data_IF_448388850405
#
_entry.id   IF_448388850405
#
_cell.length_a   1.000
_cell.length_b   1.000
_cell.length_c   1.000
_cell.angle_alpha   90.00
_cell.angle_beta   90.00
_cell.angle_gamma   90.00
#
_symmetry.space_group_name_H-M   'P 1'
#
loop_
_entity.id
_entity.type
_entity.pdbx_description
1 polymer ?
#
# COMPACT_ATOMS: atom_id res chain seq x y z
N UNK A 1 -26.01 -7.54 -4.37
CA UNK A 1 -25.35 -8.65 -3.90
C UNK A 1 -26.24 -9.60 -3.30
N UNK A 2 -25.83 -10.94 -3.73
CA UNK A 2 -26.31 -11.74 -2.81
C UNK A 2 -26.11 -12.07 -1.31
N UNK A 3 -24.46 -11.80 -1.34
CA UNK A 3 -24.05 -11.86 0.29
C UNK A 3 -24.25 -9.93 0.67
N UNK A 4 -25.28 -9.51 1.47
CA UNK A 4 -25.39 -8.27 1.92
C UNK A 4 -24.20 -7.85 2.46
N UNK A 5 -23.13 -8.31 3.53
CA UNK A 5 -22.13 -7.69 3.85
C UNK A 5 -21.15 -7.31 3.11
N UNK A 6 -20.98 -8.20 1.84
CA UNK A 6 -19.63 -7.67 0.55
C UNK A 6 -19.64 -6.30 0.44
N UNK A 7 -19.00 -5.36 0.69
CA UNK A 7 -19.05 -4.01 0.14
C UNK A 7 -18.25 -3.70 -1.08
N UNK A 8 -17.30 -3.87 -1.23
CA UNK A 8 -16.67 -4.20 -2.68
C UNK A 8 -16.11 -5.17 -3.08
N UNK A 9 -16.19 -5.36 -4.49
CA UNK A 9 -15.32 -6.36 -4.97
C UNK A 9 -14.35 -5.58 -6.29
N UNK A 10 -12.98 -6.67 -5.94
CA UNK A 10 -11.87 -6.50 -6.76
C UNK A 10 -11.22 -7.28 -7.26
N UNK A 11 -10.95 -7.10 -8.56
CA UNK A 11 -10.37 -8.28 -9.57
C UNK A 11 -8.95 -7.92 -9.49
N UNK A 12 -8.17 -8.84 -9.21
CA UNK A 12 -6.59 -8.29 -9.87
C UNK A 12 -6.18 -9.30 -11.05
N UNK A 13 -5.70 -8.63 -12.33
CA UNK A 13 -5.67 -9.07 -13.50
C UNK A 13 -4.51 -8.18 -14.07
N UNK A 14 -3.47 -9.42 -15.26
CA UNK A 14 -2.50 -9.00 -15.83
C UNK A 14 -3.45 -8.42 -17.35
N UNK A 15 -4.72 -9.04 -17.28
CA UNK A 15 -5.12 -9.01 -18.69
C UNK A 15 -4.79 -7.51 -19.50
N UNK A 16 -5.06 -6.78 -19.14
CA UNK A 16 -4.51 -5.15 -19.83
C UNK A 16 -3.12 -5.27 -20.44
N UNK A 17 -2.75 -6.03 -19.54
CA UNK A 17 -0.95 -6.34 -20.09
C UNK A 17 -0.81 -7.05 -21.27
N UNK A 18 -1.37 -8.50 -21.26
CA UNK A 18 -0.85 -9.68 -21.79
C UNK A 18 -1.81 -10.04 -22.82
N UNK A 19 -3.22 -9.87 -22.79
CA UNK A 19 -3.91 -10.30 -23.30
C UNK A 19 -5.10 -8.86 -23.66
N UNK A 20 -5.27 -7.91 -24.00
CA UNK A 20 -5.79 -6.38 -23.77
C UNK A 20 -6.87 -6.83 -24.52
N UNK A 21 -7.04 -8.30 -25.67
CA UNK A 21 -8.39 -8.51 -26.22
C UNK A 21 -9.27 -8.54 -25.46
N UNK A 22 -8.77 -9.24 -24.46
CA UNK A 22 -10.01 -10.31 -23.49
C UNK A 22 -11.12 -9.00 -22.74
N UNK A 23 -10.34 -7.84 -23.17
CA UNK A 23 -11.22 -6.46 -22.61
C UNK A 23 -12.29 -6.15 -23.76
N UNK A 24 -13.25 -6.40 -23.62
CA UNK A 24 -14.80 -6.50 -24.55
C UNK A 24 -15.27 -5.83 -24.12
N UNK A 25 -16.65 -5.02 -24.89
CA UNK A 25 -18.04 -4.90 -24.39
C UNK A 25 -18.89 -5.05 -23.68
N UNK A 26 -19.15 -6.56 -23.88
CA UNK A 26 -19.13 -7.84 -23.05
C UNK A 26 -19.37 -8.11 -21.95
N UNK A 27 -17.81 -8.24 -21.55
CA UNK A 27 -17.35 -8.21 -20.48
C UNK A 27 -17.73 -6.73 -19.84
N UNK A 28 -17.61 -5.89 -20.05
CA UNK A 28 -18.18 -4.81 -19.74
C UNK A 28 -19.00 -4.31 -19.04
N UNK A 29 -20.10 -4.66 -20.28
CA UNK A 29 -21.46 -4.75 -19.75
C UNK A 29 -21.68 -5.64 -18.65
N UNK A 30 -21.63 -6.92 -18.41
CA UNK A 30 -21.80 -7.77 -17.33
C UNK A 30 -21.01 -7.29 -15.78
N UNK A 31 -19.67 -6.77 -16.35
CA UNK A 31 -19.45 -6.68 -15.09
C UNK A 31 -19.55 -5.00 -14.31
N UNK A 32 -20.43 -4.20 -15.02
CA UNK A 32 -20.87 -2.94 -14.79
C UNK A 32 -22.49 -3.36 -13.47
N UNK A 33 -22.91 -4.70 -13.87
CA UNK A 33 -24.26 -4.95 -12.93
C UNK A 33 -23.55 -5.15 -11.27
N UNK A 34 -22.49 -5.31 -11.24
CA UNK A 34 -21.71 -5.62 -9.93
C UNK A 34 -21.18 -4.45 -9.35
N UNK A 35 -21.26 -3.54 -9.48
CA UNK A 35 -20.67 -2.01 -9.26
C UNK A 35 -21.45 -1.69 -7.55
N UNK A 36 -19.86 -1.75 -6.61
CA UNK A 36 -18.78 -0.91 -6.87
C UNK A 36 -17.60 -2.09 -7.41
N UNK A 37 -17.05 -1.77 -8.02
CA UNK A 37 -16.08 -2.62 -8.76
C UNK A 37 -14.56 -2.17 -8.86
N UNK A 38 -13.24 -2.39 -8.65
CA UNK A 38 -12.25 -2.05 -8.82
C UNK A 38 -11.30 -3.18 -9.10
N UNK A 39 -10.28 -2.92 -10.46
CA UNK A 39 -9.32 -3.60 -11.02
C UNK A 39 -8.22 -3.06 -10.78
N UNK A 40 -7.25 -3.86 -10.48
CA UNK A 40 -5.48 -3.74 -10.05
C UNK A 40 -5.56 -4.83 -11.42
N UNK A 41 -4.59 -3.84 -11.54
CA UNK A 41 -3.54 -4.39 -13.15
C UNK A 41 -1.82 -4.49 -12.58
N UNK A 42 -1.10 -5.44 -13.48
CA UNK A 42 0.35 -5.63 -13.33
C UNK A 42 1.06 -5.13 -14.58
N UNK A 43 0.87 -4.05 -14.62
CA UNK A 43 2.47 -3.56 -15.66
C UNK A 43 3.80 -3.00 -15.10
N UNK A 44 4.49 -3.62 -15.17
CA UNK A 44 5.87 -3.46 -14.58
C UNK A 44 6.87 -2.52 -15.71
N UNK A 45 6.57 -2.32 -16.75
CA UNK A 45 7.36 -1.51 -17.88
C UNK A 45 6.57 -0.71 -18.83
N UNK A 46 7.23 0.86 -18.78
CA UNK A 46 6.51 1.86 -20.08
C UNK A 46 5.97 1.31 -21.70
N UNK A 47 6.79 0.09 -21.73
CA UNK A 47 6.53 -0.80 -23.19
C UNK A 47 5.28 -1.62 -23.23
N UNK A 48 4.74 -2.07 -22.10
CA UNK A 48 3.64 -2.64 -22.02
C UNK A 48 2.83 -1.75 -22.31
N UNK A 49 2.52 -0.71 -21.74
CA UNK A 49 1.65 0.36 -22.11
C UNK A 49 1.35 0.40 -23.86
N UNK A 50 1.33 -0.48 -24.61
CA UNK A 50 0.90 -0.77 -25.92
C UNK A 50 -0.47 0.36 -26.90
N UNK A 51 -0.59 0.30 -27.93
CA UNK A 51 -1.72 1.19 -28.19
C UNK A 51 -3.54 -0.06 -27.76
N UNK A 52 -3.12 -1.49 -27.76
CA UNK A 52 -4.30 -1.96 -27.26
C UNK A 52 -4.33 -2.04 -26.08
N UNK A 53 -3.12 -1.86 -25.25
CA UNK A 53 -3.21 -1.87 -23.51
C UNK A 53 -3.94 -0.89 -23.31
N UNK A 54 -3.34 0.33 -23.75
CA UNK A 54 -4.30 1.57 -23.29
C UNK A 54 -5.53 1.82 -23.91
N UNK A 55 -5.95 1.21 -25.05
CA UNK A 55 -7.46 0.80 -25.72
C UNK A 55 -8.55 0.19 -24.38
N UNK A 56 -7.71 -0.83 -24.09
CA UNK A 56 -8.62 -1.29 -22.95
C UNK A 56 -8.35 -1.24 -21.45
N UNK A 57 -7.62 -0.32 -21.51
CA UNK A 57 -7.33 0.65 -19.81
C UNK A 57 -8.91 1.77 -20.05
N UNK A 58 -8.71 2.33 -21.54
CA UNK A 58 -9.68 3.56 -21.52
C UNK A 58 -11.06 3.00 -21.58
N UNK A 59 -11.51 1.91 -22.06
CA UNK A 59 -12.87 0.86 -22.17
C UNK A 59 -13.36 0.37 -20.59
N UNK A 60 -11.83 -0.03 -19.83
CA UNK A 60 -12.30 0.02 -18.24
C UNK A 60 -12.63 1.09 -17.58
N UNK A 61 -12.09 2.22 -17.72
CA UNK A 61 -12.22 3.84 -16.58
C UNK A 61 -13.57 4.39 -17.47
N UNK A 62 -13.67 4.39 -18.52
CA UNK A 62 -15.05 4.56 -19.14
C UNK A 62 -16.37 4.24 -18.65
N UNK A 63 -15.59 2.94 -18.16
CA UNK A 63 -17.10 2.13 -17.81
C UNK A 63 -17.41 2.30 -16.45
N UNK A 64 -16.56 3.02 -15.42
CA UNK A 64 -16.51 3.75 -14.32
C UNK A 64 -15.62 2.97 -12.73
N UNK A 65 -14.75 1.76 -13.70
CA UNK A 65 -14.29 0.86 -12.71
C UNK A 65 -12.97 1.88 -12.46
N UNK A 66 -12.47 1.38 -11.43
CA UNK A 66 -11.62 1.97 -10.19
C UNK A 66 -10.08 1.42 -10.54
N UNK A 67 -9.48 2.08 -11.58
CA UNK A 67 -8.01 1.05 -12.09
C UNK A 67 -6.94 1.41 -10.95
N UNK A 68 -6.17 0.10 -10.68
CA UNK A 68 -5.23 0.26 -9.62
C UNK A 68 -3.85 -0.60 -10.54
N UNK A 69 -2.70 -0.23 -10.12
CA UNK A 69 -1.23 -0.80 -10.76
C UNK A 69 -0.32 -1.03 -9.46
N UNK A 70 -0.46 -2.53 -9.49
CA UNK A 70 0.65 -3.47 -8.81
C UNK A 70 2.02 -3.74 -9.59
N UNK A 71 3.12 -2.89 -9.70
CA UNK A 71 4.50 -3.04 -10.12
C UNK A 71 4.68 -3.92 -9.08
N UNK A 72 5.51 -4.58 -9.71
CA UNK A 72 6.98 -5.65 -8.87
C UNK A 72 8.40 -4.72 -9.11
N UNK A 73 9.05 -5.16 -8.44
CA UNK A 73 10.59 -4.37 -8.97
C UNK A 73 10.93 -5.36 -8.83
N UNK A 74 11.61 -5.44 -10.42
CA UNK A 74 12.77 -6.15 -10.88
C UNK A 74 13.74 -5.91 -11.84
N UNK A 75 14.86 -6.87 -10.92
CA UNK A 75 16.03 -5.99 -11.27
C UNK A 75 16.13 -6.40 -13.11
N UNK A 76 17.01 -5.87 -13.42
CA UNK A 76 17.06 -5.67 -15.04
C UNK A 76 15.67 -5.41 -15.99
N UNK A 77 14.89 -5.38 -15.57
CA UNK A 77 13.31 -4.67 -16.17
C UNK A 77 13.05 -3.62 -15.64
N UNK A 78 12.84 -3.35 -14.54
CA UNK A 78 12.61 -1.76 -13.61
C UNK A 78 13.14 -1.48 -12.34
N UNK A 79 14.21 -1.39 -12.25
CA UNK A 79 15.35 -1.19 -11.29
C UNK A 79 15.49 -0.04 -11.18
N UNK A 80 15.23 0.64 -11.74
CA UNK A 80 15.60 2.36 -12.12
C UNK A 80 14.52 3.44 -12.00
N UNK A 81 15.37 4.76 -11.18
CA UNK A 81 13.95 5.48 -10.62
C UNK A 81 12.83 6.15 -12.25
N UNK A 82 13.74 6.19 -13.13
CA UNK A 82 13.41 7.25 -14.12
C UNK A 82 12.51 6.48 -15.40
N UNK A 83 12.42 5.15 -14.82
CA UNK A 83 12.17 3.81 -15.97
C UNK A 83 10.10 3.97 -14.91
N UNK A 84 10.52 3.55 -13.62
CA UNK A 84 9.58 3.59 -13.04
C UNK A 84 8.60 4.84 -12.94
N UNK A 85 9.17 5.89 -12.59
CA UNK A 85 8.85 7.71 -12.82
C UNK A 85 7.84 7.94 -14.42
N UNK A 86 8.67 7.27 -15.63
CA UNK A 86 7.96 7.01 -16.80
C UNK A 86 6.83 6.24 -16.77
N UNK A 87 6.70 5.52 -16.17
CA UNK A 87 5.73 3.95 -16.13
C UNK A 87 4.30 4.77 -15.34
N UNK A 88 4.90 5.19 -14.29
CA UNK A 88 4.04 5.34 -13.20
C UNK A 88 3.25 6.95 -13.68
N UNK A 89 3.74 7.66 -14.58
CA UNK A 89 3.08 8.91 -14.95
C UNK A 89 2.25 8.69 -16.13
N UNK A 90 2.90 7.28 -17.13
CA UNK A 90 1.81 7.31 -18.14
C UNK A 90 1.09 6.25 -18.02
N UNK A 91 0.83 5.44 -16.68
CA UNK A 91 -0.47 4.88 -15.94
C UNK A 91 -1.47 5.90 -15.52
N UNK A 92 -1.06 6.91 -15.09
CA UNK A 92 -1.83 8.11 -14.61
C UNK A 92 -2.81 8.89 -15.80
N UNK A 93 -2.00 8.91 -17.07
CA UNK A 93 -2.21 9.48 -17.92
C UNK A 93 -3.81 8.59 -18.92
N UNK A 94 -3.44 7.28 -18.26
CA UNK A 94 -4.45 6.39 -19.01
C UNK A 94 -5.63 5.77 -17.38
N UNK A 95 -6.17 6.51 -16.53
CA UNK A 95 -6.85 6.66 -15.53
C UNK A 95 -6.44 5.57 -14.76
N UNK A 96 -5.11 5.03 -14.53
CA UNK A 96 -4.65 4.07 -13.41
C UNK A 96 -3.87 4.52 -12.71
N UNK A 97 -4.14 4.14 -11.41
CA UNK A 97 -3.65 4.79 -10.23
C UNK A 97 -2.35 3.48 -10.04
N UNK A 98 -1.29 4.36 -9.86
CA UNK A 98 0.00 3.80 -8.89
C UNK A 98 -0.29 3.28 -7.72
N UNK A 99 -0.38 2.07 -7.72
CA UNK A 99 -1.08 1.56 -6.10
C UNK A 99 0.06 0.84 -5.74
N UNK A 100 0.92 0.31 -5.74
CA UNK A 100 1.74 -0.50 -5.37
C UNK A 100 3.10 -1.03 -6.37
N UNK A 101 4.10 -0.79 -5.00
CA UNK A 101 5.22 -1.11 -6.02
C UNK A 101 5.82 -2.23 -5.04
N UNK A 102 5.97 -3.47 -5.24
CA UNK A 102 5.96 -4.65 -4.39
C UNK A 102 7.69 -4.88 -4.60
N UNK A 103 8.30 -4.95 -3.26
CA UNK A 103 9.41 -6.13 -3.35
C UNK A 103 9.25 -7.29 -4.36
N UNK A 104 10.73 -7.49 -5.10
CA UNK A 104 10.22 -9.10 -5.75
C UNK A 104 10.80 -10.27 -4.28
N UNK A 105 9.52 -10.75 -4.23
CA UNK A 105 9.58 -12.09 -3.19
C UNK A 105 10.18 -13.74 -3.11
N UNK A 106 10.31 -13.82 -2.08
CA UNK A 106 11.07 -14.97 -1.78
C UNK A 106 11.24 -16.11 -2.29
N UNK A 107 9.74 -16.40 -3.56
CA UNK A 107 9.38 -17.35 -4.39
C UNK A 107 10.52 -18.30 -4.57
N UNK A 108 10.55 -19.68 -4.55
CA UNK A 108 11.69 -20.55 -5.33
C UNK A 108 11.73 -20.37 -7.34
N UNK A 109 12.72 -19.79 -7.44
CA UNK A 109 13.19 -19.18 -9.11
C UNK A 109 13.62 -17.95 -9.17
N UNK A 110 12.95 -17.14 -8.68
CA UNK A 110 13.23 -15.95 -9.03
C UNK A 110 13.63 -15.16 -8.76
N UNK A 111 15.22 -15.83 -7.86
CA UNK A 111 16.23 -15.10 -7.15
C UNK A 111 16.86 -13.84 -7.73
N UNK A 112 17.14 -14.39 -9.15
CA UNK A 112 17.83 -13.05 -9.99
C UNK A 112 17.04 -12.14 -10.72
N UNK A 113 15.54 -12.14 -10.34
CA UNK A 113 14.79 -10.44 -10.12
C UNK A 113 15.07 -9.84 -9.36
N UNK A 114 15.64 -10.25 -8.02
CA UNK A 114 15.46 -9.49 -6.86
C UNK A 114 16.70 -8.33 -6.40
N UNK A 115 15.80 -7.54 -6.41
CA UNK A 115 16.59 -6.32 -5.58
C UNK A 115 17.10 -5.87 -4.32
N UNK A 116 17.28 -5.11 -3.65
CA UNK A 116 17.93 -4.89 -2.37
C UNK A 116 16.51 -3.88 -1.92
N UNK A 117 15.91 -3.92 -0.55
CA UNK A 117 15.17 -2.84 -0.41
C UNK A 117 15.73 -0.92 -0.16
N UNK A 118 17.02 -1.27 -0.10
CA UNK A 118 17.66 0.06 -0.61
C UNK A 118 17.35 0.39 -2.13
N UNK A 119 17.45 -0.15 -2.66
CA UNK A 119 16.82 0.09 -4.18
C UNK A 119 15.47 0.59 -4.70
N UNK A 120 14.32 0.47 -3.83
CA UNK A 120 13.38 0.35 -3.38
C UNK A 120 12.76 1.81 -2.83
N UNK A 121 13.98 1.65 -1.26
CA UNK A 121 13.74 3.41 -1.10
C UNK A 121 14.42 4.47 -1.77
N UNK A 122 15.73 4.25 -2.68
CA UNK A 122 16.26 5.26 -3.49
C UNK A 122 14.89 5.38 -4.63
N UNK A 123 14.74 4.58 -5.23
CA UNK A 123 13.98 4.51 -6.16
C UNK A 123 12.38 6.06 -5.62
N UNK A 124 12.20 5.60 -4.33
CA UNK A 124 10.89 6.28 -3.69
C UNK A 124 11.45 7.72 -3.76
N UNK A 125 12.48 7.80 -3.26
CA UNK A 125 13.46 9.47 -2.94
C UNK A 125 13.10 9.96 -4.73
N UNK A 126 13.46 9.19 -5.75
CA UNK A 126 13.28 9.91 -6.95
C UNK A 126 11.87 10.38 -7.54
N UNK A 127 11.00 9.73 -6.46
CA UNK A 127 9.53 9.49 -7.06
C UNK A 127 8.83 10.84 -6.00
N UNK A 128 9.05 10.77 -4.78
CA UNK A 128 8.34 11.67 -3.82
C UNK A 128 8.47 13.08 -3.97
N UNK A 129 7.60 13.82 -4.61
CA UNK A 129 7.96 15.50 -4.61
C UNK A 129 8.71 15.86 -6.14
N UNK A 130 9.16 14.72 -6.73
CA UNK A 130 9.89 14.96 -8.11
C UNK A 130 8.33 15.14 -9.27
N UNK A 131 7.46 14.05 -8.47
CA UNK A 131 6.68 14.07 -9.67
C UNK A 131 4.98 14.02 -9.06
N UNK A 132 4.01 14.35 -9.76
CA UNK A 132 2.52 14.23 -9.00
C UNK A 132 2.72 13.07 -7.71
N UNK A 133 1.98 13.38 -6.47
CA UNK A 133 1.39 12.53 -5.48
C UNK A 133 0.80 11.47 -5.72
N UNK A 134 0.05 11.90 -7.02
CA UNK A 134 -0.80 10.80 -7.71
C UNK A 134 0.14 9.58 -8.56
N UNK A 135 1.34 10.09 -9.16
CA UNK A 135 2.26 8.87 -9.63
C UNK A 135 3.29 8.26 -8.48
N UNK A 136 2.78 8.00 -7.31
CA UNK A 136 3.71 7.72 -6.67
C UNK A 136 3.02 6.72 -5.47
N UNK A 137 3.25 5.37 -5.84
CA UNK A 137 2.88 4.31 -5.62
C UNK A 137 3.15 3.75 -3.78
N UNK A 138 2.75 3.03 -3.22
CA UNK A 138 2.93 2.28 -1.99
C UNK A 138 4.03 1.37 -2.09
N UNK A 139 5.37 1.51 -1.60
CA UNK A 139 6.24 0.64 -1.45
C UNK A 139 6.40 -0.43 -0.38
N UNK A 140 6.13 -1.65 -1.11
CA UNK A 140 5.87 -2.66 0.28
C UNK A 140 6.34 -3.88 -0.20
N UNK A 141 7.06 -4.74 0.98
CA UNK A 141 7.72 -5.61 1.12
C UNK A 141 6.30 -7.07 1.48
N UNK A 142 6.34 -7.96 1.17
CA UNK A 142 5.91 -8.94 2.12
C UNK A 142 6.48 -9.61 2.79
N UNK A 143 6.49 -9.72 4.23
CA UNK A 143 7.09 -10.56 5.18
C UNK A 143 7.17 -11.86 5.10
N UNK A 144 8.10 -12.61 5.18
CA UNK A 144 7.57 -14.11 5.39
C UNK A 144 6.88 -14.67 6.49
N UNK A 145 6.72 -15.88 6.26
CA UNK A 145 6.05 -16.32 7.44
C UNK A 145 4.00 -15.58 7.26
N UNK A 146 4.13 -15.05 6.41
CA UNK A 146 2.62 -14.15 6.35
C UNK A 146 2.34 -12.83 7.09
N UNK A 147 3.61 -12.81 7.17
CA UNK A 147 3.07 -10.65 8.31
C UNK A 147 2.37 -9.86 7.87
N UNK A 148 2.21 -10.29 6.09
CA UNK A 148 1.11 -9.20 5.36
C UNK A 148 2.31 -8.07 4.72
N UNK A 149 1.67 -7.25 4.18
CA UNK A 149 2.48 -6.12 3.53
C UNK A 149 2.62 -4.87 4.07
N UNK A 150 4.21 -4.78 4.12
CA UNK A 150 4.52 -4.24 4.90
C UNK A 150 5.25 -2.91 4.38
N UNK A 151 4.73 -1.65 4.53
CA UNK A 151 5.42 -0.36 3.68
C UNK A 151 6.88 -0.28 4.20
N UNK A 152 7.61 0.45 3.19
CA UNK A 152 8.33 1.17 3.60
C UNK A 152 8.52 2.22 2.96
N UNK A 153 9.36 3.86 3.52
CA UNK A 153 9.44 4.31 3.01
C UNK A 153 10.86 5.17 3.48
N UNK A 154 11.03 6.29 2.54
CA UNK A 154 12.27 6.82 2.89
C UNK A 154 12.04 7.76 4.44
N UNK A 155 13.12 8.37 5.47
CA UNK A 155 12.89 8.90 6.34
C UNK A 155 12.99 10.16 6.08
N UNK A 156 11.32 10.96 6.41
CA UNK A 156 11.28 12.77 6.22
C UNK A 156 11.39 13.34 7.59
N UNK A 157 10.64 12.82 8.72
CA UNK A 157 10.97 12.62 10.15
C UNK A 157 12.43 12.42 10.63
N UNK A 158 13.32 13.67 10.94
CA UNK A 158 14.71 13.26 11.19
C UNK A 158 15.18 13.86 13.20
N UNK A 159 14.07 14.10 13.58
CA UNK A 159 13.89 14.56 15.07
C UNK A 159 13.34 15.28 15.72
N UNK A 160 12.66 14.96 16.99
CA UNK A 160 11.47 15.40 17.49
C UNK A 160 12.31 15.86 18.90
N UNK A 161 11.01 16.81 19.35
CA UNK A 161 11.37 17.31 20.58
C UNK A 161 9.81 17.62 21.47
N UNK A 162 9.79 18.11 22.48
CA UNK A 162 8.45 18.24 23.04
C UNK A 162 7.08 18.69 22.66
N UNK A 163 7.20 19.78 21.57
CA UNK A 163 6.56 20.37 20.63
C UNK A 163 7.11 20.24 19.10
N UNK A 164 7.91 19.89 19.08
CA UNK A 164 8.96 20.49 17.80
C UNK A 164 9.04 19.08 16.70
N UNK A 165 8.63 18.97 16.00
CA UNK A 165 8.90 17.59 15.05
C UNK A 165 9.67 18.37 14.04
N UNK A 166 10.89 17.51 13.46
CA UNK A 166 11.64 18.24 12.30
C UNK A 166 11.52 17.33 11.11
N UNK A 167 11.10 17.95 9.87
CA UNK A 167 11.38 17.25 8.80
C UNK A 167 12.42 17.83 7.85
N UNK A 168 13.06 16.90 7.10
CA UNK A 168 13.32 17.32 5.40
C UNK A 168 12.71 17.13 4.44
N UNK A 169 12.62 17.96 3.54
CA UNK A 169 11.68 17.18 2.30
C UNK A 169 12.33 16.83 1.11
N UNK A 170 12.08 16.61 -0.12
CA UNK A 170 13.26 16.12 -1.21
C UNK A 170 13.83 16.78 -1.55
N UNK A 171 13.91 17.95 -1.55
CA UNK A 171 14.99 18.91 -1.58
C UNK A 171 15.97 19.18 -0.63
N UNK A 172 15.58 18.51 0.10
CA UNK A 172 16.77 18.74 1.53
C UNK A 172 16.81 19.48 2.22
N UNK A 173 15.29 20.94 2.19
CA UNK A 173 14.93 21.53 2.91
C UNK A 173 14.66 20.91 4.57
N UNK A 174 15.06 21.65 5.35
CA UNK A 174 14.80 21.31 6.59
C UNK A 174 14.13 21.79 7.45
N UNK A 175 12.93 21.66 8.16
CA UNK A 175 11.74 22.15 8.78
C UNK A 175 11.27 21.91 10.10
N UNK A 176 10.73 23.17 10.98
CA UNK A 176 10.27 22.29 11.88
C UNK A 176 8.63 22.39 11.72
N UNK A 177 7.70 21.48 12.10
CA UNK A 177 6.40 21.98 12.36
C UNK A 177 6.34 21.74 14.30
N UNK A 178 5.33 22.64 14.60
CA UNK A 178 5.15 22.92 16.01
C UNK A 178 3.66 22.61 16.69
N UNK A 179 3.97 21.50 17.15
CA UNK A 179 2.77 20.91 17.69
C UNK A 179 1.66 21.69 18.80
N UNK A 180 0.52 21.51 18.82
CA UNK A 180 -0.35 22.16 19.89
C UNK A 180 -0.02 21.69 21.36
N UNK A 181 -0.46 22.71 22.13
CA UNK A 181 -0.17 22.41 23.33
C UNK A 181 -1.22 21.81 24.48
N UNK A 182 -2.44 22.27 23.38
CA UNK A 182 -3.63 21.84 23.99
C UNK A 182 -4.38 21.09 23.46
N UNK A 183 -3.71 19.98 22.70
CA UNK A 183 -3.84 18.74 22.11
C UNK A 183 -4.77 17.70 22.82
N UNK A 184 -6.26 17.19 22.95
CA UNK A 184 -6.35 15.97 24.05
C UNK A 184 -6.71 15.13 22.99
N UNK A 185 -6.79 13.96 22.56
CA UNK A 185 -7.98 12.80 22.22
C UNK A 185 -8.92 12.53 23.12
N UNK A 186 -9.69 13.37 22.01
CA UNK A 186 -11.08 12.91 22.69
C UNK A 186 -11.86 13.14 21.71
N UNK A 187 -13.35 12.24 21.79
CA UNK A 187 -14.17 12.00 20.71
C UNK A 187 -15.76 13.06 20.75
N UNK A 188 -15.28 13.76 19.21
CA UNK A 188 -16.44 15.12 19.41
C UNK A 188 -17.50 14.53 19.92
N UNK A 189 -18.27 15.89 20.55
CA UNK A 189 -19.25 15.58 21.33
C UNK A 189 -20.34 15.33 19.91
N UNK A 190 -21.42 14.44 20.52
CA UNK A 190 -22.95 13.30 19.34
C UNK A 190 -22.00 12.85 18.11
N UNK A 191 -20.70 11.75 18.09
CA UNK A 191 -19.88 11.55 17.48
C UNK A 191 -20.88 9.69 17.76
N UNK A 192 -21.63 9.42 16.81
CA UNK A 192 -22.27 8.21 16.63
C UNK A 192 -21.12 7.46 15.71
N UNK A 193 -20.38 7.31 15.23
CA UNK A 193 -19.70 6.59 14.00
C UNK A 193 -19.63 5.31 14.35
N UNK A 194 -18.81 5.41 15.50
CA UNK A 194 -18.30 3.66 16.09
C UNK A 194 -19.59 3.21 16.09
N UNK A 195 -20.24 3.85 17.16
CA UNK A 195 -21.78 2.86 17.32
C UNK A 195 -22.89 2.27 15.63
N UNK A 196 -22.57 3.22 14.73
CA UNK A 196 -22.90 2.51 13.70
C UNK A 196 -22.20 1.68 12.94
N UNK A 197 -20.86 2.06 13.34
CA UNK A 197 -19.74 0.29 12.29
C UNK A 197 -20.17 -0.54 13.16
N UNK A 198 -20.00 -0.67 14.81
CA UNK A 198 -20.44 -1.82 15.61
C UNK A 198 -22.15 -2.81 14.84
N UNK A 199 -22.75 -1.37 15.00
CA UNK A 199 -24.45 -1.80 14.33
C UNK A 199 -24.32 -2.80 13.07
N UNK A 200 -23.65 -2.42 12.34
CA UNK A 200 -22.99 -3.32 10.67
C UNK A 200 -22.07 -4.46 10.89
N UNK A 201 -21.57 -4.85 12.25
CA UNK A 201 -20.75 -5.50 12.13
C UNK A 201 -19.16 -5.20 11.34
N UNK A 202 -18.65 -4.05 11.07
CA UNK A 202 -17.72 -3.66 10.37
C UNK A 202 -16.48 -3.32 11.52
N UNK A 203 -16.81 -3.21 12.75
CA UNK A 203 -15.22 -3.36 13.85
C UNK A 203 -14.50 -4.33 14.11
N UNK A 204 -13.44 -4.91 13.51
CA UNK A 204 -12.79 -5.72 13.98
C UNK A 204 -11.95 -5.58 15.57
N UNK A 205 -11.56 -6.40 16.04
CA UNK A 205 -10.63 -6.50 17.73
C UNK A 205 -9.55 -5.79 17.42
N UNK A 206 -9.11 -4.74 18.38
CA UNK A 206 -7.41 -4.00 17.91
C UNK A 206 -6.75 -5.28 18.02
N UNK A 207 -5.82 -5.21 17.37
CA UNK A 207 -4.55 -5.88 17.27
C UNK A 207 -3.00 -5.65 17.38
N UNK A 208 -2.17 -6.69 17.43
CA UNK A 208 -0.90 -5.88 17.62
C UNK A 208 -0.35 -4.36 18.47
N UNK A 209 0.40 -3.67 17.96
CA UNK A 209 0.55 -2.26 18.63
C UNK A 209 -0.53 -1.89 18.82
N UNK A 210 -1.79 -1.80 18.01
CA UNK A 210 -2.68 -0.83 18.43
C UNK A 210 -3.06 -1.19 19.98
N UNK A 211 -3.26 -2.35 20.26
CA UNK A 211 -3.69 -2.64 21.80
C UNK A 211 -2.63 -1.88 23.13
N UNK A 212 -1.40 -1.37 22.52
CA UNK A 212 -0.33 -1.02 23.63
C UNK A 212 -0.65 0.66 23.27
N UNK A 213 -1.45 1.28 22.24
CA UNK A 213 -1.72 2.36 22.32
C UNK A 213 -2.81 2.40 22.72
N UNK A 214 -3.76 1.65 22.84
CA UNK A 214 -4.96 1.84 23.26
C UNK A 214 -5.21 1.41 24.79
N UNK A 215 -3.53 1.26 25.73
CA UNK A 215 -3.46 0.64 26.58
C UNK A 215 -4.14 -0.32 27.29
N UNK A 216 -4.94 -1.24 26.45
CA UNK A 216 -5.23 -2.08 26.75
C UNK A 216 -4.34 -3.79 27.28
N UNK A 217 -3.08 -3.55 27.05
CA UNK A 217 -1.60 -4.14 27.44
C UNK A 217 -0.59 -3.22 27.19
N UNK A 218 0.45 -3.79 28.52
CA UNK A 218 1.57 -3.00 28.60
C UNK A 218 2.26 -3.53 27.35
N UNK A 219 2.58 -4.01 26.99
CA UNK A 219 3.74 -5.03 26.30
C UNK A 219 2.92 -6.21 25.02
N UNK A 220 3.96 -6.06 24.28
CA UNK A 220 3.53 -7.59 23.07
C UNK A 220 4.98 -8.37 23.08
N UNK A 221 5.08 -9.65 23.89
CA UNK A 221 5.82 -10.22 23.92
C UNK A 221 5.93 -11.69 22.98
N UNK A 222 6.99 -12.33 22.04
CA UNK A 222 7.09 -13.36 21.67
C UNK A 222 6.98 -14.53 22.64
N UNK A 223 6.41 -15.30 22.12
CA UNK A 223 5.70 -16.70 23.23
C UNK A 223 6.76 -17.05 24.34
N UNK A 224 7.91 -17.57 23.82
CA UNK A 224 8.86 -18.18 23.97
C UNK A 224 9.90 -17.42 24.34
N UNK A 225 9.81 -16.72 24.76
CA UNK A 225 11.28 -15.10 25.54
C UNK A 225 11.84 -16.02 26.65
N UNK A 226 13.47 -16.68 26.67
CA UNK A 226 14.17 -17.12 27.22
C UNK A 226 14.21 -16.40 28.44
N UNK A 227 14.62 -15.14 28.99
CA UNK A 227 14.09 -14.14 29.67
C UNK A 227 12.92 -14.42 30.79
N UNK A 228 11.95 -15.04 30.25
CA UNK A 228 10.67 -15.16 31.29
C UNK A 228 10.62 -16.29 31.47
N UNK A 229 11.21 -17.54 30.87
CA UNK A 229 11.83 -18.97 31.15
C UNK A 229 12.90 -19.28 32.50
N UNK A 230 13.71 -18.07 32.29
CA UNK A 230 14.87 -17.61 33.62
C UNK A 230 14.05 -17.20 34.86
N UNK A 231 13.38 -16.60 34.76
CA UNK A 231 12.55 -16.11 35.67
C UNK A 231 11.50 -16.97 36.44
N UNK A 232 11.05 -18.19 35.98
CA UNK A 232 10.39 -18.70 36.29
C UNK A 232 10.97 -20.19 37.27
N UNK A 233 12.07 -20.61 36.44
CA UNK A 233 13.24 -20.61 36.86
C UNK A 233 13.94 -20.55 38.52
N UNK A 234 13.88 -19.23 38.68
CA UNK A 234 14.61 -18.71 39.40
C UNK A 234 13.29 -18.31 40.68
N UNK A 235 12.30 -18.45 40.42
CA UNK A 235 11.25 -18.66 41.44
C UNK A 235 11.06 -20.08 42.04
N UNK A 236 11.38 -21.36 41.11
CA UNK A 236 10.92 -22.80 41.59
C UNK A 236 12.29 -22.81 42.34
N UNK A 237 13.36 -22.62 42.81
CA UNK A 237 14.29 -22.45 43.53
C UNK A 237 14.50 -21.60 44.87
#
# INVERSE_FOLDING_TARGET
HEIPHVEIVRYGTSIPVVLPQRVTEELISMLKKYQPVWINTHFNHPKELTPRARQALAMLADAGFVLGNQTVLLRGVNDCPWILKELFQRLIENRVRPYRLYQCDLSQGISHFRTTIARGIEIMEHLSGHTTGFAVPEYMVDLPGGGGKTPVHPRYMISQGDRVVVFRNYEGVISRYIEPDDYRFECPPNCHICEERRARGLDQPLVGPTKVFAREVVSLEPADLPRLQRRKRAADE
#
